data_IF_149248511719
#
_entry.id   IF_149248511719
#
_cell.length_a   1.000
_cell.length_b   1.000
_cell.length_c   1.000
_cell.angle_alpha   90.00
_cell.angle_beta   90.00
_cell.angle_gamma   90.00
#
_symmetry.space_group_name_H-M   'P 1'
#
loop_
_entity.id
_entity.type
_entity.pdbx_description
1 polymer ?
#
# COMPACT_ATOMS: atom_id res chain seq x y z
N UNK A 1 -5.39 6.78 -3.76
CA UNK A 1 -4.26 7.93 -4.59
C UNK A 1 -3.82 9.31 -3.63
N UNK A 2 -2.96 9.07 -3.73
CA UNK A 2 -2.27 10.60 -2.51
C UNK A 2 -2.29 12.03 -3.26
N UNK A 3 -2.89 12.74 -4.04
CA UNK A 3 -2.72 13.82 -4.08
C UNK A 3 -1.80 14.60 -3.99
N UNK A 4 -1.52 14.73 -2.79
CA UNK A 4 -0.58 15.85 -1.87
C UNK A 4 0.27 14.87 -0.66
N UNK A 5 1.71 14.81 -0.56
CA UNK A 5 2.73 14.90 -0.05
C UNK A 5 3.80 15.79 0.31
N UNK A 6 4.33 15.43 1.42
CA UNK A 6 5.03 16.29 2.52
C UNK A 6 6.46 15.84 2.22
N UNK A 7 7.53 16.49 1.76
CA UNK A 7 8.92 16.31 2.25
C UNK A 7 9.29 17.53 3.22
N UNK A 8 10.06 16.48 3.99
CA UNK A 8 10.18 17.97 4.85
C UNK A 8 9.37 19.38 4.75
N UNK A 9 9.27 20.51 5.38
CA UNK A 9 8.66 21.64 5.10
C UNK A 9 8.08 21.89 3.62
N UNK A 10 7.74 21.34 2.68
CA UNK A 10 7.24 21.37 1.37
C UNK A 10 6.74 20.28 0.93
N UNK A 11 5.09 20.99 0.88
CA UNK A 11 3.95 20.41 0.23
C UNK A 11 3.92 19.95 -1.28
N UNK A 12 4.14 18.82 -1.80
CA UNK A 12 3.95 18.38 -3.09
C UNK A 12 2.46 18.23 -3.29
N UNK A 13 2.43 18.19 -4.83
CA UNK A 13 0.60 18.40 -4.93
C UNK A 13 0.71 18.13 -6.61
N UNK A 14 -0.71 18.12 -7.24
CA UNK A 14 -0.77 17.90 -8.45
C UNK A 14 -1.92 19.36 -8.87
N UNK A 15 -1.73 19.50 -9.57
CA UNK A 15 -2.12 21.13 -10.27
C UNK A 15 -2.23 21.40 -11.68
N UNK A 16 -3.13 21.90 -11.98
CA UNK A 16 -3.32 22.81 -13.71
C UNK A 16 -4.03 24.17 -13.24
N UNK A 17 -2.56 24.58 -13.88
CA UNK A 17 -3.00 26.28 -14.25
C UNK A 17 -3.14 27.12 -15.34
N UNK A 18 -4.31 26.13 -15.83
CA UNK A 18 -4.79 26.31 -17.42
C UNK A 18 -3.73 27.08 -18.49
N UNK A 19 -2.73 26.59 -18.79
CA UNK A 19 -1.70 27.21 -19.36
C UNK A 19 -0.83 25.74 -19.81
N UNK A 20 -0.19 25.01 -18.93
CA UNK A 20 0.45 24.16 -18.73
C UNK A 20 0.18 22.85 -18.58
N UNK A 21 -1.39 22.68 -18.69
CA UNK A 21 -2.10 21.32 -18.09
C UNK A 21 -1.40 20.48 -16.63
N UNK A 22 -1.79 19.28 -16.30
CA UNK A 22 -1.61 18.97 -14.88
C UNK A 22 -0.04 18.36 -14.27
N UNK A 23 -0.04 19.31 -13.86
CA UNK A 23 1.85 19.22 -13.25
C UNK A 23 1.98 18.93 -11.57
N UNK A 24 3.66 18.82 -11.48
CA UNK A 24 3.94 19.26 -10.57
C UNK A 24 4.06 20.60 -9.76
N UNK A 25 3.42 20.44 -8.61
CA UNK A 25 3.60 21.86 -7.67
C UNK A 25 4.18 21.89 -6.43
N UNK A 26 4.80 22.47 -5.88
CA UNK A 26 5.05 22.58 -4.24
C UNK A 26 4.35 23.87 -3.65
N UNK A 27 4.26 23.66 -2.19
CA UNK A 27 4.34 24.57 -1.61
C UNK A 27 4.87 24.87 -0.55
N UNK A 28 5.09 26.11 0.12
CA UNK A 28 5.55 26.10 1.28
C UNK A 28 4.48 26.43 2.67
N UNK A 29 3.10 26.84 2.33
CA UNK A 29 1.91 27.26 2.85
C UNK A 29 1.39 28.65 2.01
N UNK A 30 2.73 29.64 1.70
CA UNK A 30 1.98 30.96 1.26
C UNK A 30 1.65 30.70 -0.59
N UNK A 31 1.07 32.32 -0.68
CA UNK A 31 0.74 32.22 -2.22
C UNK A 31 2.45 32.29 -2.96
N UNK A 32 3.38 33.49 -2.50
CA UNK A 32 4.22 33.69 -2.69
C UNK A 32 5.29 32.10 -3.17
N UNK A 33 5.43 30.92 -2.04
CA UNK A 33 5.64 29.58 -2.41
C UNK A 33 5.08 28.97 -2.91
N UNK A 34 3.41 28.66 -3.66
CA UNK A 34 3.26 28.00 -4.35
C UNK A 34 3.84 28.48 -5.91
N UNK A 35 4.46 27.10 -6.15
CA UNK A 35 5.01 27.14 -7.55
C UNK A 35 4.81 25.87 -8.27
N UNK A 36 4.94 26.28 -9.49
CA UNK A 36 5.47 24.97 -10.39
C UNK A 36 6.72 24.35 -10.40
N UNK A 37 6.66 23.30 -10.09
CA UNK A 37 8.30 22.43 -9.62
C UNK A 37 8.73 22.42 -10.90
N UNK A 38 8.14 21.92 -11.96
CA UNK A 38 8.52 21.35 -13.42
C UNK A 38 7.58 21.60 -14.37
N UNK A 39 7.73 22.10 -15.56
CA UNK A 39 6.91 21.43 -17.08
C UNK A 39 7.15 20.13 -17.37
N UNK A 40 6.45 19.37 -16.74
CA UNK A 40 7.66 18.05 -17.53
C UNK A 40 6.91 17.58 -18.85
N UNK A 41 5.55 17.55 -19.36
CA UNK A 41 5.11 17.83 -20.29
C UNK A 41 5.11 19.62 -21.20
N UNK A 42 5.96 19.97 -21.73
CA UNK A 42 5.70 20.69 -22.34
C UNK A 42 4.82 21.24 -22.88
N UNK A 43 4.44 22.48 -22.92
CA UNK A 43 3.43 23.54 -23.12
C UNK A 43 1.67 22.85 -22.73
N UNK A 44 0.76 23.11 -23.08
CA UNK A 44 -0.84 22.58 -22.56
C UNK A 44 -0.60 21.31 -22.62
N UNK A 45 0.01 20.38 -22.66
CA UNK A 45 -0.50 18.89 -22.24
C UNK A 45 0.20 18.02 -20.64
N UNK A 46 -0.82 17.77 -20.28
CA UNK A 46 -0.37 17.03 -19.18
C UNK A 46 0.35 15.91 -19.29
N UNK A 47 1.73 16.37 -17.80
CA UNK A 47 2.30 15.03 -17.47
C UNK A 47 1.69 14.26 -16.61
N UNK A 48 0.43 14.41 -15.64
CA UNK A 48 -0.23 13.68 -15.20
C UNK A 48 0.44 12.89 -13.91
N UNK A 49 1.49 14.02 -12.84
CA UNK A 49 1.76 12.91 -12.02
C UNK A 49 1.36 12.35 -11.12
N UNK A 50 1.61 11.27 -10.33
CA UNK A 50 0.86 10.29 -9.51
C UNK A 50 1.90 9.48 -8.66
N UNK A 51 1.32 8.57 -7.61
CA UNK A 51 1.93 7.96 -6.50
C UNK A 51 2.96 8.75 -6.08
N UNK A 52 2.86 9.91 -5.46
CA UNK A 52 3.87 11.11 -4.81
C UNK A 52 4.27 10.69 -3.56
N UNK A 53 5.65 9.88 -3.97
CA UNK A 53 6.14 9.68 -2.72
C UNK A 53 7.34 10.15 -2.05
N UNK A 54 7.62 10.01 -0.64
CA UNK A 54 8.59 10.82 -0.05
C UNK A 54 9.88 9.54 -0.20
N UNK A 55 10.95 9.76 -0.20
CA UNK A 55 12.23 8.93 0.23
C UNK A 55 13.06 9.73 0.60
N UNK A 56 13.40 10.19 1.73
CA UNK A 56 13.87 10.99 2.60
C UNK A 56 13.86 12.46 2.17
N UNK A 57 14.69 13.26 1.07
CA UNK A 57 14.62 14.51 0.69
C UNK A 57 14.75 14.56 -0.46
N UNK A 58 13.96 13.21 -1.25
CA UNK A 58 13.62 13.32 -2.69
C UNK A 58 12.21 13.11 -3.14
N UNK A 59 11.46 13.58 -3.60
CA UNK A 59 10.30 13.10 -4.26
C UNK A 59 10.52 11.97 -5.21
N UNK A 60 9.76 10.93 -5.08
CA UNK A 60 9.41 9.72 -6.84
C UNK A 60 8.55 9.94 -6.72
N UNK A 61 7.81 10.07 -8.04
CA UNK A 61 6.45 9.67 -8.49
C UNK A 61 6.47 8.99 -10.22
N UNK A 62 5.50 9.02 -10.68
CA UNK A 62 4.81 8.56 -11.97
C UNK A 62 4.57 9.58 -12.63
N UNK A 63 5.24 10.03 -13.92
CA UNK A 63 4.75 10.97 -14.96
C UNK A 63 5.10 10.48 -16.61
N UNK A 64 4.51 11.35 -17.16
CA UNK A 64 4.45 11.34 -18.81
C UNK A 64 5.47 12.34 -19.04
N UNK A 65 6.36 12.85 -19.94
CA UNK A 65 7.17 13.88 -20.50
C UNK A 65 6.34 14.09 -22.12
N UNK A 66 5.62 12.84 -22.65
CA UNK A 66 5.43 12.84 -24.08
C UNK A 66 6.17 12.27 -24.89
N UNK A 67 7.45 12.04 -24.59
CA UNK A 67 8.81 11.11 -25.27
C UNK A 67 8.58 9.93 -24.84
N UNK A 68 8.46 9.42 -23.53
CA UNK A 68 9.62 8.19 -23.25
C UNK A 68 7.79 7.57 -22.39
N UNK A 69 6.66 7.90 -22.86
CA UNK A 69 5.70 7.34 -22.05
C UNK A 69 5.76 7.88 -19.94
N UNK A 70 4.59 7.17 -19.43
CA UNK A 70 4.58 6.69 -17.93
C UNK A 70 5.54 5.87 -17.38
N UNK A 71 6.99 6.90 -16.76
CA UNK A 71 7.54 6.63 -15.66
C UNK A 71 8.31 6.85 -14.81
N UNK A 72 9.15 6.48 -14.03
CA UNK A 72 9.36 7.18 -12.80
C UNK A 72 10.60 8.08 -12.90
N UNK A 73 9.67 8.95 -12.45
CA UNK A 73 10.68 10.32 -12.23
C UNK A 73 10.93 11.18 -10.90
N UNK A 74 12.23 11.90 -10.42
CA UNK A 74 12.34 12.24 -9.01
C UNK A 74 12.39 13.72 -9.19
N UNK A 75 12.18 14.07 -7.98
CA UNK A 75 12.46 15.57 -7.95
C UNK A 75 12.83 15.80 -6.44
N UNK A 76 13.65 17.15 -6.57
CA UNK A 76 14.72 17.52 -5.13
C UNK A 76 14.05 19.34 -5.15
N UNK A 77 12.93 19.29 -5.35
CA UNK A 77 11.91 20.54 -5.53
C UNK A 77 12.15 21.45 -6.18
N UNK A 78 13.22 21.12 -7.56
CA UNK A 78 13.85 22.34 -7.94
C UNK A 78 13.10 21.96 -9.68
N UNK A 79 13.20 23.01 -10.56
CA UNK A 79 13.29 22.31 -11.63
C UNK A 79 14.33 21.68 -12.50
N UNK A 80 14.76 21.58 -12.09
CA UNK A 80 16.70 21.51 -13.12
C UNK A 80 17.07 19.89 -11.93
N UNK A 81 16.27 19.61 -10.71
CA UNK A 81 16.29 18.50 -10.24
C UNK A 81 14.92 17.47 -10.45
N UNK A 82 14.19 17.80 -10.94
CA UNK A 82 12.82 17.05 -12.02
C UNK A 82 13.42 16.44 -12.79
N UNK A 83 13.32 15.30 -12.83
CA UNK A 83 14.02 14.28 -14.20
C UNK A 83 13.80 12.75 -13.44
N UNK A 84 13.67 12.23 -15.08
CA UNK A 84 13.43 10.96 -15.19
C UNK A 84 14.16 10.52 -15.06
N UNK A 85 13.95 9.16 -13.90
CA UNK A 85 15.21 8.33 -13.42
C UNK A 85 15.58 6.92 -14.39
N UNK A 86 14.48 6.72 -15.18
CA UNK A 86 14.96 5.65 -16.21
C UNK A 86 13.82 5.59 -16.99
N UNK A 87 13.93 5.32 -17.95
CA UNK A 87 13.10 5.00 -19.04
C UNK A 87 13.00 3.71 -19.17
N UNK A 88 12.11 2.90 -18.52
CA UNK A 88 12.27 1.23 -18.20
C UNK A 88 11.54 0.72 -19.32
N UNK A 89 10.43 1.25 -19.84
CA UNK A 89 9.59 0.35 -21.21
C UNK A 89 10.16 1.30 -22.29
N UNK A 90 11.86 1.15 -22.97
CA UNK A 90 12.16 2.21 -23.82
C UNK A 90 11.21 2.72 -25.19
N UNK A 91 11.08 3.79 -25.01
CA UNK A 91 10.77 4.29 -26.52
C UNK A 91 9.62 5.43 -26.06
N UNK A 92 8.00 5.16 -26.32
CA UNK A 92 6.93 5.95 -26.14
C UNK A 92 5.93 5.07 -25.58
N UNK A 93 6.07 4.04 -24.78
CA UNK A 93 5.38 2.68 -24.35
C UNK A 93 5.50 3.34 -22.86
N UNK A 94 4.84 2.95 -22.03
CA UNK A 94 4.75 3.33 -20.71
C UNK A 94 4.80 2.16 -19.21
N UNK A 95 6.13 2.38 -18.79
CA UNK A 95 5.92 0.68 -17.29
C UNK A 95 5.24 1.67 -17.03
N UNK A 96 4.60 2.29 -16.88
CA UNK A 96 3.32 2.21 -15.65
C UNK A 96 3.65 2.77 -14.23
N UNK A 97 5.00 3.25 -13.72
CA UNK A 97 5.44 2.84 -11.83
C UNK A 97 4.32 3.49 -11.41
N UNK A 98 3.72 2.39 -10.36
CA UNK A 98 2.61 1.81 -9.34
C UNK A 98 3.69 1.65 -7.88
N UNK A 99 2.73 1.72 -6.89
CA UNK A 99 2.77 1.59 -5.67
C UNK A 99 4.74 1.33 -5.04
N UNK A 100 4.68 2.83 -5.07
CA UNK A 100 6.22 3.16 -4.64
C UNK A 100 6.20 3.43 -3.59
N UNK A 101 6.93 2.77 -2.75
CA UNK A 101 7.09 2.49 -1.79
C UNK A 101 8.76 2.89 -1.16
N UNK A 102 9.09 3.18 -0.22
CA UNK A 102 10.47 3.56 0.35
C UNK A 102 10.74 2.51 1.57
N UNK A 103 11.70 1.86 1.36
CA UNK A 103 12.24 0.68 2.22
C UNK A 103 13.46 1.17 2.82
N UNK A 104 13.96 1.55 3.88
CA UNK A 104 14.90 2.23 4.41
C UNK A 104 15.98 2.71 3.40
N UNK A 105 15.47 4.03 2.21
CA UNK A 105 15.71 4.74 1.64
C UNK A 105 16.11 4.11 0.18
N UNK A 106 15.51 3.00 -0.05
CA UNK A 106 15.50 2.35 -1.44
C UNK A 106 14.03 2.35 -1.92
N UNK A 107 14.17 3.07 -2.90
CA UNK A 107 12.25 2.72 -3.33
C UNK A 107 12.17 1.50 -3.98
N UNK A 108 11.10 1.00 -4.13
CA UNK A 108 10.21 -0.44 -4.73
C UNK A 108 9.04 0.46 -5.06
N UNK A 109 8.86 -0.10 -6.67
CA UNK A 109 7.91 -0.05 -7.02
C UNK A 109 7.04 -1.16 -7.98
N UNK A 110 6.62 -1.15 -8.46
CA UNK A 110 5.90 -2.37 -9.73
C UNK A 110 5.92 -1.81 -11.17
N UNK A 111 6.27 -2.19 -11.96
CA UNK A 111 6.79 -1.31 -13.72
C UNK A 111 6.94 -2.81 -14.57
N UNK A 112 6.51 -2.48 -15.89
CA UNK A 112 6.52 -2.81 -17.05
C UNK A 112 7.83 -2.55 -17.78
N UNK A 113 8.37 -4.24 -18.67
CA UNK A 113 9.67 -3.35 -19.29
C UNK A 113 9.22 -3.98 -20.63
N UNK A 114 8.30 -4.13 -21.20
CA UNK A 114 7.61 -4.87 -22.36
C UNK A 114 8.44 -6.34 -22.46
N UNK A 115 8.74 -6.51 -21.11
CA UNK A 115 9.74 -8.18 -21.82
C UNK A 115 9.42 -9.39 -20.54
N UNK A 116 8.96 -8.64 -19.49
CA UNK A 116 8.69 -9.58 -18.12
C UNK A 116 7.54 -8.93 -17.40
N UNK A 117 6.74 -8.18 -18.07
CA UNK A 117 5.41 -7.69 -17.72
C UNK A 117 5.54 -6.93 -16.76
N UNK A 118 4.40 -7.00 -15.48
CA UNK A 118 4.71 -5.75 -14.06
C UNK A 118 5.18 -6.43 -13.26
N UNK A 119 6.46 -6.54 -12.66
CA UNK A 119 6.96 -7.08 -11.64
C UNK A 119 7.89 -5.95 -10.90
N UNK A 120 8.01 -6.59 -9.72
CA UNK A 120 8.63 -6.07 -8.86
C UNK A 120 10.33 -4.88 -8.90
N UNK A 121 10.30 -3.75 -9.28
CA UNK A 121 11.39 -3.16 -9.53
C UNK A 121 11.78 -2.27 -8.42
N UNK A 122 13.23 -2.14 -8.06
CA UNK A 122 14.01 -1.31 -7.24
C UNK A 122 14.84 0.03 -7.61
N UNK A 123 14.90 1.19 -7.00
CA UNK A 123 15.77 1.83 -7.74
C UNK A 123 16.55 2.86 -6.22
N UNK A 124 17.63 3.44 -6.20
CA UNK A 124 18.37 4.26 -5.60
C UNK A 124 18.60 5.44 -6.21
N UNK A 125 17.47 6.04 -6.90
CA UNK A 125 17.03 7.21 -7.73
C UNK A 125 18.32 7.54 -8.87
N UNK A 126 18.83 6.44 -9.36
CA UNK A 126 19.83 6.31 -10.32
C UNK A 126 19.26 5.71 -11.56
N UNK A 127 20.19 5.96 -13.11
CA UNK A 127 19.44 5.14 -14.13
C UNK A 127 19.82 3.94 -14.13
N UNK A 128 21.61 3.70 -13.61
CA UNK A 128 21.71 2.55 -13.63
C UNK A 128 21.05 1.68 -12.01
N UNK A 129 20.86 2.04 -10.83
CA UNK A 129 20.01 1.78 -9.63
C UNK A 129 18.75 1.28 -9.76
N UNK A 130 18.83 1.54 -11.20
CA UNK A 130 16.81 0.89 -11.35
C UNK A 130 17.28 -0.30 -11.91
N UNK A 131 16.54 -1.35 -11.14
CA UNK A 131 16.33 -2.53 -11.99
C UNK A 131 15.17 -3.52 -11.65
N UNK A 132 14.83 -4.04 -12.35
CA UNK A 132 13.96 -5.21 -11.71
C UNK A 132 14.69 -6.50 -10.79
N UNK A 133 13.76 -6.33 -9.26
CA UNK A 133 14.47 -7.05 -8.36
C UNK A 133 14.44 -8.76 -9.01
N UNK A 134 12.92 -8.72 -9.29
CA UNK A 134 12.60 -10.45 -10.21
C UNK A 134 11.71 -10.46 -10.69
N UNK A 135 11.97 -11.42 -12.27
CA UNK A 135 10.91 -11.87 -13.22
C UNK A 135 10.47 -12.91 -12.13
N UNK A 136 9.13 -12.75 -11.30
CA UNK A 136 8.26 -13.58 -10.19
C UNK A 136 7.69 -14.68 -11.41
N UNK A 137 6.54 -13.99 -12.02
CA UNK A 137 5.81 -14.64 -13.35
C UNK A 137 6.70 -14.44 -14.81
N UNK A 138 7.48 -15.51 -15.16
CA UNK A 138 8.30 -15.36 -15.89
C UNK A 138 7.52 -15.74 -17.10
N UNK A 139 7.77 -14.76 -18.12
CA UNK A 139 7.48 -14.06 -19.47
C UNK A 139 6.87 -13.05 -19.47
N UNK A 140 5.97 -12.59 -20.21
CA UNK A 140 5.72 -11.43 -20.39
C UNK A 140 4.19 -11.19 -20.03
N UNK A 141 3.59 -11.94 -19.12
CA UNK A 141 2.72 -11.46 -18.27
C UNK A 141 3.05 -11.26 -16.71
N UNK A 142 2.96 -10.43 -16.10
CA UNK A 142 2.99 -9.67 -14.94
C UNK A 142 2.67 -10.52 -14.07
N UNK A 143 3.34 -10.13 -12.50
CA UNK A 143 2.75 -11.48 -11.44
C UNK A 143 1.70 -10.64 -10.66
N UNK A 144 1.16 -9.47 -11.54
CA UNK A 144 0.10 -8.71 -10.85
C UNK A 144 0.22 -8.62 -9.04
N UNK A 145 1.30 -7.75 -9.16
CA UNK A 145 1.51 -7.22 -7.69
C UNK A 145 0.59 -6.58 -6.83
N UNK A 146 0.18 -6.95 -5.69
CA UNK A 146 -0.52 -6.11 -4.56
C UNK A 146 0.34 -4.77 -4.11
N UNK A 147 -0.28 -3.97 -3.60
CA UNK A 147 0.18 -2.77 -2.25
C UNK A 147 1.31 -3.62 -1.66
N UNK A 148 2.77 -2.55 -1.85
CA UNK A 148 3.63 -3.12 -1.23
C UNK A 148 3.70 -2.41 0.22
N UNK A 149 4.25 -3.40 1.49
CA UNK A 149 4.06 -2.98 2.48
C UNK A 149 5.58 -2.86 3.21
N UNK A 150 5.96 -2.23 3.86
CA UNK A 150 7.35 -1.67 4.20
C UNK A 150 7.48 -2.31 5.61
N UNK A 151 8.30 -3.24 6.16
CA UNK A 151 7.97 -3.54 7.46
C UNK A 151 10.26 -4.18 7.80
N UNK A 152 10.33 -2.83 8.38
CA UNK A 152 11.67 -3.06 8.59
C UNK A 152 12.93 -2.98 7.75
N UNK A 153 13.40 -3.71 7.15
CA UNK A 153 14.43 -3.43 5.97
C UNK A 153 13.35 -4.41 4.65
N UNK A 154 12.54 -5.24 4.89
CA UNK A 154 11.64 -5.94 3.99
C UNK A 154 10.37 -5.39 3.25
N UNK A 155 10.22 -5.71 2.46
CA UNK A 155 9.50 -5.16 1.67
C UNK A 155 8.06 -6.98 1.65
N UNK A 156 6.97 -6.29 2.15
CA UNK A 156 5.95 -7.61 1.76
C UNK A 156 4.82 -6.70 1.08
N UNK A 157 4.21 -8.01 0.06
CA UNK A 157 3.34 -7.96 -1.18
C UNK A 157 2.94 -9.52 -1.19
N UNK A 158 1.78 -9.32 -1.95
CA UNK A 158 1.05 -10.45 -2.73
C UNK A 158 1.74 -10.55 -4.20
N UNK A 159 1.69 -11.53 -4.95
CA UNK A 159 1.98 -11.49 -6.00
C UNK A 159 1.85 -13.31 -6.46
N UNK A 160 1.51 -13.68 -7.55
CA UNK A 160 1.36 -14.59 -8.76
C UNK A 160 2.53 -14.93 -9.47
N UNK A 161 3.20 -16.14 -9.26
CA UNK A 161 4.40 -16.70 -9.83
C UNK A 161 4.08 -17.59 -10.79
N UNK A 162 2.77 -17.77 -11.43
CA UNK A 162 2.25 -19.02 -12.10
C UNK A 162 1.77 -20.09 -11.95
N UNK A 163 1.83 -20.53 -11.00
CA UNK A 163 2.09 -21.66 -10.50
C UNK A 163 1.35 -21.74 -8.84
N UNK A 164 1.43 -21.10 -8.04
CA UNK A 164 0.84 -20.71 -6.53
C UNK A 164 -0.83 -19.62 -6.72
N UNK A 165 -0.96 -19.16 -7.78
CA UNK A 165 -1.73 -17.66 -7.98
C UNK A 165 -1.35 -16.57 -6.69
N UNK A 166 -1.82 -15.71 -6.54
CA UNK A 166 -1.43 -15.10 -5.87
C UNK A 166 -1.37 -14.73 -4.12
N UNK A 167 -0.22 -15.25 -3.65
CA UNK A 167 0.23 -15.64 -2.07
C UNK A 167 0.76 -14.18 -1.50
N UNK A 168 1.16 -14.72 -0.03
CA UNK A 168 1.98 -13.54 0.94
C UNK A 168 3.65 -13.94 -0.22
N UNK A 169 3.91 -12.84 -0.30
CA UNK A 169 5.39 -12.51 -0.55
C UNK A 169 6.24 -11.59 0.45
N UNK A 170 7.50 -11.72 0.22
CA UNK A 170 8.89 -11.17 0.71
C UNK A 170 10.20 -10.37 0.09
N UNK A 171 10.55 -9.28 -0.34
CA UNK A 171 11.64 -9.21 -0.64
C UNK A 171 12.43 -8.39 0.27
N UNK A 172 14.08 -8.50 0.43
CA UNK A 172 15.12 -7.95 0.65
C UNK A 172 15.83 -7.06 -0.28
N UNK A 173 15.03 -6.55 -1.72
CA UNK A 173 15.48 -6.32 -2.70
C UNK A 173 16.51 -6.72 -3.56
N UNK A 174 16.60 -8.16 -3.82
CA UNK A 174 17.58 -9.05 -4.46
C UNK A 174 17.06 -10.18 -4.71
N UNK A 175 16.80 -10.62 -6.28
CA UNK A 175 16.47 -11.66 -6.63
C UNK A 175 16.11 -13.23 -5.77
N UNK A 176 16.89 -13.42 -4.96
CA UNK A 176 17.53 -14.58 -4.29
C UNK A 176 16.38 -13.77 -2.74
N UNK A 177 16.34 -13.04 -2.22
CA UNK A 177 15.24 -12.75 -0.98
C UNK A 177 14.17 -12.58 -1.65
N UNK A 178 13.61 -12.30 -2.50
CA UNK A 178 12.38 -12.25 -3.36
C UNK A 178 12.18 -13.81 -3.18
N UNK A 179 11.31 -13.68 -2.33
CA UNK A 179 11.12 -15.68 -2.13
C UNK A 179 9.04 -15.27 -1.48
N UNK A 180 8.57 -16.42 -1.86
CA UNK A 180 7.04 -17.06 -1.37
C UNK A 180 7.37 -17.23 -0.13
N UNK A 181 6.72 -16.48 0.62
CA UNK A 181 6.52 -16.88 2.23
C UNK A 181 5.42 -17.89 2.06
N UNK A 182 5.02 -18.16 2.05
CA UNK A 182 3.70 -19.43 2.69
C UNK A 182 2.48 -19.23 1.50
N UNK A 183 2.05 -20.53 0.55
CA UNK A 183 1.06 -20.90 0.24
C UNK A 183 -0.23 -21.32 0.64
N UNK A 184 -0.97 -19.84 0.96
CA UNK A 184 -1.72 -20.29 1.60
C UNK A 184 -3.22 -20.98 1.30
N UNK A 185 -3.50 -20.70 0.17
CA UNK A 185 -4.18 -20.97 -1.00
C UNK A 185 -3.29 -22.16 -2.03
N UNK A 186 -3.28 -23.26 -1.86
CA UNK A 186 -2.54 -24.32 -2.59
C UNK A 186 -3.19 -24.28 -3.51
N UNK A 187 -2.40 -23.87 -4.77
CA UNK A 187 -2.74 -24.25 -6.31
C UNK A 187 -2.68 -22.97 -7.26
N UNK A 188 -3.34 -23.08 -8.38
CA UNK A 188 -3.11 -21.43 -8.99
C UNK A 188 -4.28 -20.62 -8.62
N UNK A 189 -5.45 -20.70 -7.84
CA UNK A 189 -6.34 -19.72 -7.24
C UNK A 189 -5.43 -18.56 -6.45
N UNK A 190 -4.66 -18.79 -5.24
CA UNK A 190 -4.00 -18.21 -4.39
C UNK A 190 -4.77 -17.12 -3.53
N UNK A 191 -4.56 -17.09 -2.08
CA UNK A 191 -5.26 -16.23 -1.11
C UNK A 191 -5.62 -15.45 -1.52
N UNK A 192 -5.27 -14.13 -2.38
CA UNK A 192 -5.21 -13.13 -2.18
C UNK A 192 -4.96 -12.07 -1.07
N UNK A 193 -4.05 -12.40 -0.65
CA UNK A 193 -3.72 -11.95 0.64
C UNK A 193 -3.56 -10.14 0.33
N UNK A 194 -3.79 -9.29 1.65
CA UNK A 194 -4.61 -8.08 1.18
C UNK A 194 -3.96 -7.35 2.47
N UNK A 195 -4.34 -5.99 2.98
CA UNK A 195 -4.64 -5.06 4.20
C UNK A 195 -3.17 -5.10 4.94
N UNK A 196 -1.92 -5.81 4.70
CA UNK A 196 -0.76 -6.16 5.16
C UNK A 196 -0.52 -5.35 5.94
N UNK A 197 -0.85 -5.32 7.21
CA UNK A 197 -0.50 -4.43 8.33
C UNK A 197 0.78 -4.84 9.68
N UNK A 198 1.88 -4.19 10.49
CA UNK A 198 2.66 -4.32 11.14
C UNK A 198 1.78 -3.84 12.18
N UNK A 199 2.44 -4.91 13.29
CA UNK A 199 1.79 -4.48 15.16
C UNK A 199 2.33 -5.42 15.83
N UNK A 200 3.47 -4.45 16.58
CA UNK A 200 4.31 -5.07 17.49
C UNK A 200 5.13 -6.27 16.89
N UNK A 201 5.87 -6.03 15.99
CA UNK A 201 6.56 -6.78 15.26
C UNK A 201 6.37 -8.42 14.84
N UNK A 202 4.76 -8.17 14.45
CA UNK A 202 3.86 -9.44 13.42
C UNK A 202 2.92 -8.55 12.47
N UNK A 203 3.36 -9.47 11.43
CA UNK A 203 2.51 -8.91 10.01
C UNK A 203 1.29 -9.16 10.01
N UNK A 204 0.06 -8.82 9.58
CA UNK A 204 -1.25 -8.90 9.90
C UNK A 204 -2.01 -8.63 8.63
N UNK A 205 -2.31 -9.54 7.79
CA UNK A 205 -3.07 -9.85 6.98
C UNK A 205 -4.51 -10.28 6.93
N UNK A 206 -5.32 -10.00 5.52
CA UNK A 206 -6.72 -10.89 5.20
C UNK A 206 -6.02 -12.19 3.61
N UNK A 207 -6.87 -13.43 4.04
CA UNK A 207 -6.21 -14.29 3.17
C UNK A 207 -7.14 -15.16 3.20
N UNK A 208 -8.05 -16.06 2.47
CA UNK A 208 -8.43 -16.77 2.20
C UNK A 208 -7.67 -18.07 1.88
N UNK A 209 -7.64 -19.53 2.75
CA UNK A 209 -7.00 -20.58 2.01
C UNK A 209 -7.76 -21.79 1.53
N UNK A 210 -9.66 -21.63 0.82
CA UNK A 210 -9.70 -22.18 0.40
C UNK A 210 -10.71 -22.68 1.45
N UNK A 211 -10.79 -22.86 2.58
CA UNK A 211 -11.15 -23.44 3.50
C UNK A 211 -11.96 -23.05 4.41
N UNK A 212 -11.74 -21.57 5.14
CA UNK A 212 -12.13 -20.63 6.04
C UNK A 212 -12.57 -19.68 5.19
N UNK A 213 -12.84 -18.99 3.68
CA UNK A 213 -12.90 -18.22 3.29
C UNK A 213 -11.41 -16.76 3.84
N UNK A 214 -12.00 -15.74 3.46
CA UNK A 214 -10.88 -14.52 3.90
C UNK A 214 -10.99 -14.05 5.01
N UNK A 215 -10.01 -14.25 5.95
CA UNK A 215 -10.16 -14.01 7.29
C UNK A 215 -8.72 -13.58 7.83
N UNK A 216 -8.68 -13.63 9.00
CA UNK A 216 -7.53 -12.96 10.02
C UNK A 216 -6.88 -13.61 9.82
N UNK A 217 -5.48 -13.45 9.38
CA UNK A 217 -3.84 -14.13 9.57
C UNK A 217 -2.83 -13.40 10.08
N UNK A 218 -2.01 -14.04 10.62
CA UNK A 218 -0.96 -13.07 11.00
C UNK A 218 0.85 -14.01 10.40
N UNK A 219 1.52 -13.59 10.45
CA UNK A 219 3.04 -13.88 9.40
C UNK A 219 4.21 -13.29 10.12
N UNK A 220 5.43 -14.27 10.79
CA UNK A 220 6.53 -13.88 11.31
C UNK A 220 7.49 -13.42 9.11
N UNK A 221 6.86 -13.55 8.87
CA UNK A 221 7.87 -13.53 7.42
C UNK A 221 8.29 -15.17 7.25
N UNK A 222 8.01 -15.75 7.71
CA UNK A 222 7.81 -17.58 7.29
C UNK A 222 7.25 -18.17 7.54
N UNK A 223 7.21 -19.53 6.56
CA UNK A 223 6.14 -20.34 6.17
C UNK A 223 5.26 -20.91 7.70
N UNK A 224 5.90 -21.14 8.50
CA UNK A 224 6.31 -21.63 9.95
C UNK A 224 5.19 -20.71 10.72
N UNK A 225 5.21 -19.44 10.76
CA UNK A 225 4.69 -18.40 11.65
C UNK A 225 3.77 -17.95 10.74
N UNK A 226 3.43 -18.60 9.59
CA UNK A 226 2.34 -18.14 9.10
C UNK A 226 1.21 -18.58 9.07
N UNK A 227 0.04 -18.47 10.17
CA UNK A 227 -0.48 -18.71 10.53
C UNK A 227 -2.09 -18.15 10.64
N UNK A 228 -3.08 -18.96 10.55
CA UNK A 228 -4.91 -18.05 9.98
C UNK A 228 -4.81 -18.18 12.03
N UNK A 229 -5.41 -16.55 12.30
CA UNK A 229 -5.03 -16.32 13.82
C UNK A 229 -6.89 -16.79 14.40
N UNK A 230 -7.77 -16.62 13.76
CA UNK A 230 -9.25 -17.09 13.51
C UNK A 230 -10.19 -17.21 12.97
N UNK A 231 -10.96 -18.13 13.03
CA UNK A 231 -12.10 -18.26 12.06
C UNK A 231 -13.27 -17.85 12.67
N UNK A 232 -13.35 -16.35 12.13
CA UNK A 232 -14.32 -15.42 13.02
C UNK A 232 -15.94 -15.80 12.99
N UNK A 233 -15.93 -16.08 11.37
CA UNK A 233 -17.01 -16.69 10.43
C UNK A 233 -16.98 -18.20 10.21
N UNK A 234 -17.44 -18.83 11.12
CA UNK A 234 -16.85 -20.79 10.60
C UNK A 234 -17.49 -20.94 9.38
N UNK A 235 -16.43 -21.54 8.65
CA UNK A 235 -16.89 -22.37 7.60
C UNK A 235 -16.09 -21.31 5.83
N UNK A 236 -16.88 -21.29 5.17
CA UNK A 236 -16.31 -21.12 3.79
C UNK A 236 -16.62 -19.28 3.67
N UNK A 237 -17.04 -19.01 4.48
CA UNK A 237 -17.80 -17.40 4.10
C UNK A 237 -17.02 -16.52 5.22
N UNK A 238 -16.51 -15.70 4.04
CA UNK A 238 -15.05 -14.51 4.49
C UNK A 238 -16.46 -13.66 5.71
N UNK A 239 -15.55 -13.62 6.83
CA UNK A 239 -15.58 -12.45 8.07
C UNK A 239 -16.18 -11.00 7.42
N UNK A 240 -15.56 -11.30 6.42
CA UNK A 240 -14.93 -9.49 6.17
C UNK A 240 -14.54 -8.97 6.78
N UNK A 241 -12.85 -9.02 7.19
CA UNK A 241 -11.97 -8.19 8.02
C UNK A 241 -11.52 -7.35 6.75
N UNK A 242 -11.91 -5.97 7.82
CA UNK A 242 -11.48 -4.99 6.71
C UNK A 242 -10.96 -3.76 8.08
N UNK A 243 -10.07 -2.87 7.22
CA UNK A 243 -9.49 -1.36 7.83
C UNK A 243 -8.83 -2.24 9.14
N UNK A 244 -7.13 -3.19 8.60
CA UNK A 244 -6.50 -3.12 10.01
C UNK A 244 -6.10 -2.36 10.21
N UNK A 245 -5.69 -1.66 11.46
CA UNK A 245 -5.50 -0.98 11.96
C UNK A 245 -4.21 -1.31 12.94
N UNK A 246 -3.18 -0.75 13.47
CA UNK A 246 -2.23 -0.31 14.34
C UNK A 246 -2.62 0.51 15.47
N UNK A 247 -2.76 0.61 16.87
CA UNK A 247 -3.10 0.79 17.84
C UNK A 247 -2.05 0.69 19.25
N UNK A 248 -1.16 1.26 19.37
CA UNK A 248 -0.69 0.89 20.79
C UNK A 248 -0.67 -0.94 20.61
N UNK A 249 0.30 -1.26 19.54
CA UNK A 249 1.02 -2.77 19.72
C UNK A 249 -0.58 -3.52 19.81
N UNK A 250 -1.92 -3.04 18.99
CA UNK A 250 -2.85 -3.61 19.72
C UNK A 250 -3.70 -3.64 17.72
N UNK A 251 -3.86 -4.69 17.12
CA UNK A 251 -4.38 -4.62 16.05
C UNK A 251 -6.09 -4.38 16.50
N UNK A 252 -6.83 -3.51 15.81
CA UNK A 252 -8.49 -3.35 15.53
C UNK A 252 -8.54 -3.48 13.80
N UNK A 253 -9.93 -3.94 14.03
CA UNK A 253 -10.64 -3.95 12.34
C UNK A 253 -11.80 -4.17 12.71
N UNK A 254 -12.50 -3.78 11.38
CA UNK A 254 -13.79 -5.09 11.01
C UNK A 254 -14.07 -5.92 10.96
N UNK A 255 -14.90 -6.67 11.44
CA UNK A 255 -15.27 -7.99 10.75
C UNK A 255 -16.72 -8.48 11.77
N UNK A 256 -17.07 -9.32 10.88
CA UNK A 256 -18.89 -10.42 11.30
C UNK A 256 -18.80 -11.80 11.65
N UNK A 257 -19.07 -11.67 12.90
CA UNK A 257 -19.21 -13.24 13.22
C UNK A 257 -20.77 -13.88 12.99
N UNK A 258 -21.09 -13.39 11.56
CA UNK A 258 -22.56 -14.40 11.53
C UNK A 258 -24.08 -13.86 12.41
N UNK A 259 -23.84 -13.60 13.72
CA UNK A 259 -24.48 -13.03 14.88
C UNK A 259 -24.73 -11.45 14.74
N UNK A 260 -23.76 -11.29 14.86
CA UNK A 260 -23.42 -9.90 15.59
C UNK A 260 -23.57 -8.53 14.35
N UNK A 261 -23.00 -9.24 12.58
CA UNK A 261 -22.70 -8.21 11.95
C UNK A 261 -21.58 -7.44 12.00
N UNK A 262 -21.00 -6.78 11.03
CA UNK A 262 -19.82 -5.84 11.48
C UNK A 262 -19.62 -4.71 12.52
N UNK A 263 -18.87 -5.77 13.26
CA UNK A 263 -18.58 -4.96 14.63
C UNK A 263 -16.90 -4.72 14.49
N UNK A 264 -16.87 -4.13 15.78
CA UNK A 264 -15.32 -3.78 16.15
C UNK A 264 -14.25 -4.79 16.67
N UNK A 265 -13.72 -5.28 16.17
CA UNK A 265 -12.49 -6.17 17.20
C UNK A 265 -11.43 -5.85 17.26
N UNK A 266 -10.82 -6.50 17.99
CA UNK A 266 -9.20 -6.18 18.11
C UNK A 266 -8.40 -7.63 18.42
N UNK A 267 -7.31 -7.62 18.01
CA UNK A 267 -6.53 -8.44 18.13
C UNK A 267 -5.01 -8.69 18.34
N UNK A 268 -4.56 -9.69 19.67
CA UNK A 268 -2.99 -9.72 19.51
C UNK A 268 -2.01 -10.58 18.86
N UNK A 269 -2.74 -11.23 18.04
CA UNK A 269 -2.56 -12.64 16.98
C UNK A 269 -2.65 -13.51 17.84
N UNK A 270 -3.25 -13.92 18.91
CA UNK A 270 -3.45 -15.20 19.37
C UNK A 270 -5.13 -15.49 19.66
N UNK A 271 -5.79 -16.58 19.04
CA UNK A 271 -6.97 -16.98 19.22
C UNK A 271 -7.67 -16.40 20.67
N UNK A 272 -7.40 -16.12 21.49
CA UNK A 272 -7.74 -15.74 22.87
C UNK A 272 -7.75 -14.23 22.96
N UNK A 273 -6.93 -13.83 22.32
CA UNK A 273 -6.93 -12.07 22.33
C UNK A 273 -7.71 -11.79 21.31
N UNK A 274 -7.77 -11.73 20.24
CA UNK A 274 -9.08 -12.34 19.46
C UNK A 274 -10.72 -11.87 19.58
N UNK A 275 -10.77 -10.20 20.14
CA UNK A 275 -12.02 -10.16 20.34
C UNK A 275 -12.84 -9.38 19.95
N UNK A 276 -14.56 -9.59 20.00
CA UNK A 276 -15.18 -8.21 19.47
C UNK A 276 -15.11 -7.68 21.09
N UNK A 277 -14.59 -5.85 20.89
CA UNK A 277 -14.57 -5.45 21.86
C UNK A 277 -15.72 -4.24 21.91
N UNK A 278 -16.40 -4.41 21.03
CA UNK A 278 -18.16 -3.74 21.68
C UNK A 278 -19.43 -4.36 20.17
N UNK A 279 -20.11 -4.86 20.75
CA UNK A 279 -21.30 -4.34 19.77
C UNK A 279 -22.05 -3.01 19.58
N UNK A 280 -21.63 -2.40 18.62
CA UNK A 280 -21.63 -1.00 18.79
C UNK A 280 -23.23 -0.70 17.92
N UNK A 281 -23.84 -1.82 17.11
CA UNK A 281 -24.54 -1.43 16.74
C UNK A 281 -26.22 -2.27 17.43
N UNK A 282 -26.97 -1.95 18.48
CA UNK A 282 -27.25 -3.14 18.90
C UNK A 282 -28.90 -3.25 18.07
N UNK A 283 -29.22 -4.34 17.65
CA UNK A 283 -30.40 -4.62 16.80
C UNK A 283 -30.48 -4.17 15.51
N UNK A 284 -29.77 -5.38 14.95
CA UNK A 284 -29.96 -5.31 13.28
C UNK A 284 -29.18 -4.33 12.40
N UNK A 285 -28.65 -3.46 12.93
CA UNK A 285 -27.97 -2.26 12.33
C UNK A 285 -27.18 -2.51 11.88
N UNK A 286 -26.28 -1.67 11.15
CA UNK A 286 -24.72 -2.36 10.49
C UNK A 286 -23.79 -1.27 11.22
N UNK A 287 -22.66 -1.87 12.14
CA UNK A 287 -22.34 -0.31 12.72
C UNK A 287 -21.04 0.16 11.43
N UNK A 288 -20.56 -0.84 10.53
CA UNK A 288 -19.67 -0.88 9.89
C UNK A 288 -18.11 0.24 10.34
N UNK A 289 -17.50 -0.38 10.99
CA UNK A 289 -16.43 0.56 11.62
C UNK A 289 -15.31 0.80 10.96
N UNK A 290 -15.03 2.07 10.30
CA UNK A 290 -14.38 2.26 9.49
C UNK A 290 -13.95 4.08 9.91
N UNK A 291 -12.47 4.32 8.78
CA UNK A 291 -11.72 5.06 9.18
C UNK A 291 -10.66 5.33 10.52
N UNK A 292 -10.33 4.29 11.18
CA UNK A 292 -9.57 4.10 11.97
C UNK A 292 -8.51 4.92 11.90
N UNK A 293 -8.17 5.86 13.40
CA UNK A 293 -6.93 6.76 13.08
C UNK A 293 -6.62 7.04 14.42
N UNK A 294 -5.09 6.66 15.04
CA UNK A 294 -4.76 7.36 16.13
C UNK A 294 -4.57 8.46 15.53
N UNK A 295 -4.72 9.40 16.91
CA UNK A 295 -3.83 10.43 16.86
C UNK A 295 -3.28 10.75 18.94
N UNK A 296 -2.05 11.05 18.72
CA UNK A 296 -1.57 11.66 20.31
C UNK A 296 -1.92 12.89 20.45
N UNK A 297 -2.46 12.93 21.01
CA UNK A 297 -2.62 14.72 21.59
C UNK A 297 -1.50 15.19 22.42
N UNK A 298 -1.56 16.40 23.15
CA UNK A 298 -0.68 16.37 23.73
C UNK A 298 -0.90 15.82 25.18
N UNK A 299 -1.50 15.52 25.52
CA UNK A 299 -1.98 14.15 26.55
C UNK A 299 -1.77 12.96 26.48
N UNK A 300 -1.30 12.28 25.27
CA UNK A 300 -1.41 10.80 24.87
C UNK A 300 -2.92 9.86 25.06
N UNK A 301 -4.08 10.76 24.46
CA UNK A 301 -5.25 10.13 24.23
C UNK A 301 -5.71 9.75 23.01
N UNK A 302 -5.28 8.14 22.87
CA UNK A 302 -5.84 7.79 21.55
C UNK A 302 -7.46 7.50 21.28
N UNK A 303 -8.13 8.02 20.43
CA UNK A 303 -9.56 8.24 19.93
C UNK A 303 -9.58 7.01 18.79
N UNK A 304 -10.02 5.92 19.00
CA UNK A 304 -11.11 4.91 17.47
C UNK A 304 -12.05 5.77 17.16
N UNK A 305 -12.41 5.89 16.11
CA UNK A 305 -13.68 6.52 15.49
C UNK A 305 -14.42 5.95 14.87
N UNK A 306 -15.41 5.42 14.84
CA UNK A 306 -16.50 4.32 13.59
C UNK A 306 -17.66 5.62 13.18
N UNK A 307 -17.81 5.31 12.28
CA UNK A 307 -18.74 6.08 11.59
C UNK A 307 -19.97 4.76 10.78
N UNK A 308 -20.77 4.79 11.42
CA UNK A 308 -21.88 4.44 10.54
C UNK A 308 -23.24 5.00 10.10
N UNK A 309 -23.42 4.74 8.65
CA UNK A 309 -23.90 6.26 7.76
C UNK A 309 -24.89 6.89 8.10
N UNK A 310 -24.12 8.15 7.31
CA UNK A 310 -24.70 8.92 7.61
C UNK A 310 -26.49 9.32 8.10
N UNK A 311 -26.81 10.05 9.36
CA UNK A 311 -25.94 10.66 10.17
C UNK A 311 -25.64 10.89 11.31
N UNK A 312 -25.04 9.33 11.99
CA UNK A 312 -24.48 8.60 12.75
C UNK A 312 -22.62 9.39 13.42
N UNK A 313 -22.89 10.23 14.24
CA UNK A 313 -22.01 10.42 14.87
C UNK A 313 -20.60 9.53 15.57
N UNK A 314 -19.45 9.81 14.84
CA UNK A 314 -17.88 9.14 15.24
C UNK A 314 -18.35 9.06 16.96
N UNK A 315 -18.37 7.71 17.03
CA UNK A 315 -17.67 7.15 18.90
C UNK A 315 -16.75 7.00 19.05
N UNK A 316 -16.21 7.63 20.29
CA UNK A 316 -14.63 6.92 20.80
C UNK A 316 -15.01 6.02 21.53
N UNK A 317 -14.31 4.77 20.99
CA UNK A 317 -14.83 3.74 21.33
C UNK A 317 -13.31 3.07 22.03
N UNK A 318 -12.36 3.50 22.14
CA UNK A 318 -11.17 2.93 23.47
C UNK A 318 -10.66 3.86 23.84
N UNK A 319 -10.08 4.52 24.85
CA UNK A 319 -8.89 4.93 25.54
C UNK A 319 -8.18 4.07 26.59
#
# INVERSE_FOLDING_TARGET
MWYLTAVADTLYFVADDGRRGRELWRSDGTETGTVLVADINHGSADSNPVELTASGAVLYFSADDGRHGRELWRSDGTARGTVLVRDVWTGIDSANPRFLTDVAGRLFFNADNGLSGAELWKSDGTREGTELVRDIFTGNAGSSLGELTAIDELLYFSADDGINGQELWRSDGTARGTVLVYDIFPGPNGSAASQLTEVAGTLFLVADDGLTGAELWKSDGTATGTELVRDILPGRISSGVWYLTDMEDMLFFAASDGINGYELWRSNGSVAGTLMVSNIAAADAWAFPSFFFAMADQQQEYALFCGGGWPDRARVVAQ
#
